data_IF_775670036533
#
_entry.id   IF_775670036533
#
_cell.length_a   1.000
_cell.length_b   1.000
_cell.length_c   1.000
_cell.angle_alpha   90.00
_cell.angle_beta   90.00
_cell.angle_gamma   90.00
#
_symmetry.space_group_name_H-M   'P 1'
#
loop_
_entity.id
_entity.type
_entity.pdbx_description
1 polymer ?
#
# COMPACT_ATOMS: atom_id res chain seq x y z
N UNK A 1 5.49 -21.14 8.08
CA UNK A 1 5.99 -20.59 7.45
C UNK A 1 7.45 -21.20 7.58
N UNK A 2 8.21 -21.77 7.00
CA UNK A 2 9.43 -22.47 6.63
C UNK A 2 10.21 -21.44 6.02
N UNK A 3 11.51 -21.25 6.81
CA UNK A 3 12.32 -20.44 5.87
C UNK A 3 12.80 -20.59 4.25
N UNK A 4 12.41 -21.81 3.90
CA UNK A 4 12.72 -22.04 2.41
C UNK A 4 11.67 -21.20 1.34
N UNK A 5 10.71 -20.84 1.40
CA UNK A 5 9.80 -20.03 0.76
C UNK A 5 9.95 -18.66 0.69
N UNK A 6 11.06 -17.91 1.77
CA UNK A 6 11.48 -16.44 1.68
C UNK A 6 12.66 -16.27 1.15
N UNK A 7 12.89 -17.75 0.44
CA UNK A 7 14.68 -17.64 -0.18
C UNK A 7 14.63 -17.29 -1.66
N UNK A 8 12.87 -18.17 -2.41
CA UNK A 8 12.54 -18.31 -3.20
C UNK A 8 11.92 -17.23 -3.65
N UNK A 9 11.84 -16.17 -3.26
CA UNK A 9 10.85 -14.75 -3.86
C UNK A 9 11.93 -13.95 -4.25
N UNK A 10 11.81 -13.62 -5.42
CA UNK A 10 12.72 -12.60 -6.76
C UNK A 10 13.19 -11.57 -5.70
N UNK A 11 12.37 -10.92 -5.27
CA UNK A 11 12.67 -9.89 -4.59
C UNK A 11 12.59 -9.91 -3.09
N UNK A 12 13.33 -10.86 -2.19
CA UNK A 12 13.59 -11.52 -1.09
C UNK A 12 14.55 -10.70 -0.35
N UNK A 13 16.04 -10.33 -1.29
CA UNK A 13 16.77 -9.17 -0.53
C UNK A 13 15.98 -8.20 -0.19
N UNK A 14 15.57 -7.48 -1.38
CA UNK A 14 14.55 -6.09 -1.35
C UNK A 14 13.85 -6.00 -0.33
N UNK A 15 12.76 -7.33 0.08
CA UNK A 15 11.68 -7.06 1.22
C UNK A 15 12.53 -7.12 2.51
N UNK A 16 13.85 -7.72 3.20
CA UNK A 16 14.87 -8.19 3.80
C UNK A 16 14.98 -6.25 3.93
N UNK A 17 15.95 -5.69 3.18
CA UNK A 17 16.38 -4.59 3.32
C UNK A 17 15.09 -3.30 3.52
N UNK A 18 13.88 -3.52 3.31
CA UNK A 18 12.84 -2.90 3.78
C UNK A 18 12.53 -2.86 4.89
N UNK A 19 12.99 -3.95 5.46
CA UNK A 19 12.97 -4.47 7.22
C UNK A 19 13.19 -3.32 7.88
N UNK A 20 14.89 -2.58 6.86
CA UNK A 20 15.92 -2.51 7.65
C UNK A 20 15.88 -0.88 7.47
N UNK A 21 15.22 -0.42 6.10
CA UNK A 21 15.49 1.14 5.48
C UNK A 21 14.17 1.56 4.85
N UNK A 22 13.06 0.56 5.59
CA UNK A 22 11.81 1.12 4.81
C UNK A 22 10.81 2.34 5.80
N UNK A 23 9.92 2.14 5.80
CA UNK A 23 9.00 2.83 6.66
C UNK A 23 8.86 2.51 8.31
N UNK A 24 9.33 3.65 8.66
CA UNK A 24 9.19 3.70 10.47
C UNK A 24 8.31 2.47 11.27
N UNK A 25 7.27 2.50 10.66
CA UNK A 25 6.07 1.74 11.48
C UNK A 25 6.09 0.25 10.93
N UNK A 26 6.87 -0.81 11.64
CA UNK A 26 6.84 -2.15 11.81
C UNK A 26 5.77 -2.68 11.06
N UNK A 27 4.49 -2.16 11.16
CA UNK A 27 3.39 -2.57 10.78
C UNK A 27 3.71 -3.23 9.46
N UNK A 28 3.97 -1.64 8.89
CA UNK A 28 3.82 -1.47 7.09
C UNK A 28 4.43 -2.87 6.52
N UNK A 29 6.22 -3.28 7.23
CA UNK A 29 7.03 -4.11 7.35
C UNK A 29 6.28 -5.23 7.04
N UNK A 30 5.10 -5.81 7.72
CA UNK A 30 4.55 -6.92 8.15
C UNK A 30 3.27 -6.86 7.27
N UNK A 31 3.26 -6.15 6.33
CA UNK A 31 1.90 -5.97 5.70
C UNK A 31 3.01 -6.38 4.36
N UNK A 32 3.78 -5.67 3.90
CA UNK A 32 4.38 -6.08 2.76
C UNK A 32 4.77 -7.42 2.81
N UNK A 33 5.70 -8.23 3.88
CA UNK A 33 6.42 -9.27 3.94
C UNK A 33 4.89 -10.04 3.80
N UNK A 34 4.07 -10.09 4.53
CA UNK A 34 2.26 -10.92 4.09
C UNK A 34 2.38 -11.28 2.69
N UNK A 35 2.18 -9.71 1.71
CA UNK A 35 1.82 -9.86 0.57
C UNK A 35 2.82 -10.36 -0.52
N UNK A 36 3.71 -10.32 -0.09
CA UNK A 36 5.12 -10.93 -0.73
C UNK A 36 5.51 -12.01 -0.41
N UNK A 37 5.10 -13.25 0.44
CA UNK A 37 5.81 -13.93 0.97
C UNK A 37 4.37 -15.18 0.72
N UNK A 38 3.06 -14.72 1.74
CA UNK A 38 1.63 -15.60 1.68
C UNK A 38 0.67 -15.16 0.17
N UNK A 39 1.31 -14.10 -0.52
CA UNK A 39 0.26 -13.87 -1.82
C UNK A 39 1.48 -14.29 -3.11
N UNK A 40 2.78 -13.82 -3.05
CA UNK A 40 3.67 -14.24 -4.11
C UNK A 40 3.58 -12.94 -4.87
N UNK A 41 3.36 -11.52 -4.38
CA UNK A 41 3.54 -10.27 -5.01
C UNK A 41 4.57 -10.12 -4.93
N UNK A 42 4.86 -9.01 -6.54
CA UNK A 42 6.41 -8.38 -6.39
C UNK A 42 5.90 -7.22 -5.66
N UNK A 43 7.34 -7.04 -5.10
CA UNK A 43 7.41 -5.71 -4.49
C UNK A 43 6.89 -4.32 -4.99
N UNK A 44 7.66 -4.23 -6.25
CA UNK A 44 6.94 -3.56 -6.98
C UNK A 44 5.35 -3.19 -7.60
N UNK A 45 4.24 -4.01 -7.35
CA UNK A 45 3.34 -3.98 -6.75
C UNK A 45 2.54 -3.90 -5.85
N UNK A 46 3.50 -4.09 -5.04
CA UNK A 46 3.33 -3.72 -3.56
C UNK A 46 3.11 -2.04 -3.30
N UNK A 47 4.64 -1.48 -3.84
CA UNK A 47 4.71 -0.35 -3.93
C UNK A 47 3.78 0.21 -4.46
N UNK A 48 3.17 0.36 -5.78
CA UNK A 48 2.35 0.41 -6.47
C UNK A 48 0.90 0.61 -5.58
N UNK A 49 0.48 -0.45 -5.24
CA UNK A 49 -0.63 -0.49 -4.46
C UNK A 49 -0.74 0.33 -2.97
N UNK A 50 0.47 0.61 -2.88
CA UNK A 50 0.58 1.56 -1.37
C UNK A 50 0.45 3.19 -2.15
N UNK A 51 0.97 3.35 -2.91
CA UNK A 51 0.92 4.62 -3.74
C UNK A 51 -0.87 4.96 -4.05
N UNK A 52 -1.28 3.70 -4.54
CA UNK A 52 -2.53 4.24 -5.18
C UNK A 52 -3.42 4.58 -4.06
N UNK A 53 -3.42 3.54 -2.96
CA UNK A 53 -4.03 3.63 -1.38
C UNK A 53 -4.22 4.94 -1.54
N UNK A 54 -2.50 5.80 -0.97
CA UNK A 54 -2.50 6.71 -0.28
C UNK A 54 -2.55 7.87 -0.97
N UNK A 55 -2.96 8.14 -2.77
CA UNK A 55 -3.37 8.29 -3.64
C UNK A 55 -5.31 8.89 -3.22
N UNK A 56 -5.52 7.89 -3.21
CA UNK A 56 -6.81 7.81 -3.20
C UNK A 56 -7.10 8.34 -1.90
N UNK A 57 -6.54 8.20 -0.48
CA UNK A 57 -6.97 8.78 0.85
C UNK A 57 -6.65 10.40 0.90
N UNK A 58 -5.72 10.47 -0.29
CA UNK A 58 -5.45 12.36 -0.32
C UNK A 58 -6.46 13.01 -1.34
N UNK A 59 -7.09 11.91 -2.20
CA UNK A 59 -8.26 12.68 -3.29
C UNK A 59 -9.99 12.78 -2.41
N UNK A 60 -9.92 12.06 -1.32
CA UNK A 60 -11.04 12.60 -1.06
C UNK A 60 -11.25 13.40 0.15
N UNK A 61 -10.00 14.42 0.77
CA UNK A 61 -10.22 15.55 1.31
C UNK A 61 -10.32 16.95 0.11
N UNK A 62 -10.46 16.05 -1.22
CA UNK A 62 -11.49 17.32 -2.48
C UNK A 62 -12.74 17.14 -2.64
N UNK A 63 -13.72 16.05 -1.97
CA UNK A 63 -14.82 15.90 -2.19
C UNK A 63 -15.74 17.02 -0.88
N UNK A 64 -15.46 18.01 -1.23
CA UNK A 64 -15.88 19.14 -0.58
C UNK A 64 -16.47 20.39 -2.00
N UNK A 65 -17.63 20.36 -2.23
CA UNK A 65 -18.04 21.65 -3.16
C UNK A 65 -18.88 21.65 -3.51
N UNK A 66 -20.24 21.46 -3.07
CA UNK A 66 -21.46 22.32 -2.94
C UNK A 66 -22.08 21.84 -4.64
N UNK A 67 -23.21 20.87 -5.02
CA UNK A 67 -24.22 20.61 -5.98
C UNK A 67 -25.55 20.36 -4.94
N UNK A 68 -25.77 21.09 -4.37
CA UNK A 68 -27.19 20.81 -4.22
C UNK A 68 -27.65 22.75 -3.11
N UNK A 69 -28.72 22.84 -3.91
CA UNK A 69 -29.31 24.45 -2.98
C UNK A 69 -28.93 25.82 -3.88
N UNK A 70 -29.48 25.47 -5.35
CA UNK A 70 -30.05 27.06 -5.55
C UNK A 70 -31.51 25.94 -6.04
N UNK A 71 -32.75 26.63 -4.80
CA UNK A 71 -34.03 26.42 -4.81
C UNK A 71 -34.67 27.44 -5.89
N UNK A 72 -35.55 27.36 -6.88
CA UNK A 72 -36.77 26.82 -6.24
C UNK A 72 -37.59 28.54 -6.20
N UNK A 73 -38.23 29.10 -7.33
CA UNK A 73 -39.09 30.23 -7.39
C UNK A 73 -38.32 31.47 -7.63
N UNK A 74 -38.43 31.51 -9.08
CA UNK A 74 -39.79 32.48 -9.26
C UNK A 74 -40.19 32.45 -11.22
#
# INVERSE_FOLDING_TARGET
MTAEDQTRHPDASAIRDWALYGPRDSAITKLVERLAYERGMRLEDIELLITNALTVAHEEDCDGGEADLAHRND
#
